data_IF_859146845014
#
_entry.id   IF_859146845014
#
_cell.length_a   1.000
_cell.length_b   1.000
_cell.length_c   1.000
_cell.angle_alpha   90.00
_cell.angle_beta   90.00
_cell.angle_gamma   90.00
#
_symmetry.space_group_name_H-M   'P 1'
#
loop_
_entity.id
_entity.type
_entity.pdbx_description
1 polymer ?
#
# COMPACT_ATOMS: atom_id res chain seq x y z
N UNK A 1 2.79 -20.59 5.86
CA UNK A 1 2.71 -20.01 7.47
C UNK A 1 3.68 -19.87 8.05
N UNK A 2 5.09 -20.65 8.09
CA UNK A 2 5.53 -20.17 8.75
C UNK A 2 6.52 -18.89 8.71
N UNK A 3 6.91 -18.81 7.39
CA UNK A 3 7.55 -17.58 6.89
C UNK A 3 6.81 -16.19 7.09
N UNK A 4 5.49 -16.07 7.33
CA UNK A 4 4.91 -15.01 7.76
C UNK A 4 4.95 -14.41 9.07
N UNK A 5 5.16 -15.66 10.36
CA UNK A 5 5.51 -15.11 11.48
C UNK A 5 6.55 -14.90 11.70
N UNK A 6 7.96 -15.75 11.16
CA UNK A 6 9.12 -15.18 11.06
C UNK A 6 9.16 -13.73 11.06
N UNK A 7 8.73 -13.43 9.33
CA UNK A 7 9.31 -12.07 9.08
C UNK A 7 8.69 -11.19 9.77
N UNK A 8 7.13 -11.22 10.56
CA UNK A 8 6.38 -10.08 11.30
C UNK A 8 7.03 -9.93 12.35
N UNK A 9 7.78 -11.18 13.33
CA UNK A 9 8.74 -10.73 14.12
C UNK A 9 9.99 -10.05 13.95
N UNK A 10 10.74 -10.36 13.36
CA UNK A 10 11.90 -9.56 12.81
C UNK A 10 11.61 -8.22 12.16
N UNK A 11 10.78 -7.99 11.61
CA UNK A 11 10.04 -6.56 11.23
C UNK A 11 9.46 -6.02 12.28
N UNK A 12 8.98 -6.50 13.29
CA UNK A 12 8.81 -6.05 14.53
C UNK A 12 10.12 -5.24 15.68
N UNK A 13 10.80 -6.03 15.38
CA UNK A 13 12.07 -5.42 16.17
C UNK A 13 13.07 -5.46 15.21
N UNK A 14 12.75 -4.48 14.29
CA UNK A 14 13.61 -3.62 13.17
C UNK A 14 14.96 -4.70 12.62
N UNK A 15 14.78 -5.60 12.78
CA UNK A 15 15.99 -6.48 12.88
C UNK A 15 15.78 -7.02 10.84
N UNK A 16 16.28 -6.22 10.77
CA UNK A 16 16.58 -5.82 9.01
C UNK A 16 17.59 -6.72 8.49
N UNK A 17 18.81 -6.95 8.90
CA UNK A 17 19.55 -7.57 8.94
C UNK A 17 19.43 -9.21 8.45
N UNK A 18 18.38 -9.71 9.65
CA UNK A 18 18.19 -11.42 9.71
C UNK A 18 16.85 -11.21 8.96
N UNK A 19 15.95 -10.35 8.83
CA UNK A 19 15.02 -10.44 7.82
C UNK A 19 15.29 -10.44 6.30
N UNK A 20 16.31 -9.47 5.73
CA UNK A 20 17.25 -9.95 4.30
C UNK A 20 17.82 -11.35 4.18
N UNK A 21 18.72 -11.71 4.93
CA UNK A 21 19.06 -13.12 4.91
C UNK A 21 18.36 -14.37 4.93
N UNK A 22 17.07 -14.17 6.26
CA UNK A 22 15.88 -14.90 5.48
C UNK A 22 15.02 -15.27 4.44
N UNK A 23 15.03 -14.09 3.78
CA UNK A 23 13.93 -13.65 2.36
C UNK A 23 15.17 -14.03 1.14
N UNK A 24 16.23 -13.92 1.75
CA UNK A 24 17.55 -14.23 0.53
C UNK A 24 17.60 -15.73 0.57
N UNK A 25 17.68 -16.16 1.56
CA UNK A 25 17.54 -17.61 1.54
C UNK A 25 16.40 -18.98 1.26
N UNK A 26 14.95 -17.91 1.32
CA UNK A 26 14.27 -18.55 0.94
C UNK A 26 13.97 -18.75 -0.79
N UNK A 27 13.73 -20.14 -1.01
CA UNK A 27 13.59 -20.68 -2.41
C UNK A 27 12.04 -21.14 -2.63
N UNK A 28 11.79 -20.49 -3.16
CA UNK A 28 10.08 -20.58 -3.24
C UNK A 28 9.65 -21.28 -4.93
N UNK A 29 11.13 -21.29 -5.37
CA UNK A 29 11.10 -22.39 -6.25
C UNK A 29 9.70 -21.65 -7.64
N UNK A 30 8.76 -22.59 -7.86
CA UNK A 30 7.46 -22.21 -8.82
C UNK A 30 6.01 -21.61 -8.33
N UNK A 31 6.30 -21.87 -6.63
CA UNK A 31 5.18 -21.03 -5.85
C UNK A 31 4.83 -19.90 -6.05
N UNK A 32 4.00 -19.11 -7.07
CA UNK A 32 3.68 -17.69 -7.03
C UNK A 32 3.20 -16.91 -5.89
N UNK A 33 2.56 -18.13 -4.63
CA UNK A 33 2.03 -17.00 -3.53
C UNK A 33 2.96 -16.80 -2.66
N UNK A 34 4.40 -18.20 -2.58
CA UNK A 34 5.31 -17.88 -2.02
C UNK A 34 6.23 -16.58 -2.14
N UNK A 35 6.12 -16.81 -3.47
CA UNK A 35 7.05 -15.58 -4.42
C UNK A 35 6.43 -14.29 -4.07
N UNK A 36 5.22 -14.15 -3.99
CA UNK A 36 4.52 -12.92 -3.37
C UNK A 36 4.92 -12.31 -2.34
N UNK A 37 4.48 -13.44 -1.64
CA UNK A 37 5.28 -13.20 -0.03
C UNK A 37 6.14 -12.60 0.57
N UNK A 38 7.45 -13.67 0.14
CA UNK A 38 8.94 -12.90 -0.15
C UNK A 38 8.83 -11.27 -0.51
N UNK A 39 8.58 -11.25 -1.75
CA UNK A 39 8.70 -10.00 -2.27
C UNK A 39 7.69 -8.62 -1.43
N UNK A 40 6.49 -9.38 -0.79
CA UNK A 40 5.86 -8.28 -0.64
C UNK A 40 6.57 -8.35 1.18
N UNK A 41 7.38 -8.65 1.79
CA UNK A 41 8.17 -8.96 3.01
C UNK A 41 9.16 -8.02 2.71
N UNK A 42 10.05 -8.14 1.62
CA UNK A 42 11.43 -7.56 1.18
C UNK A 42 10.89 -5.95 0.84
N UNK A 43 9.60 -5.94 0.27
CA UNK A 43 9.21 -4.21 0.00
C UNK A 43 8.64 -3.62 1.17
N UNK A 44 8.39 -4.15 2.11
CA UNK A 44 8.22 -3.74 3.07
C UNK A 44 9.23 -2.93 4.09
N UNK A 45 10.11 -4.27 4.43
CA UNK A 45 11.67 -4.15 4.71
C UNK A 45 12.36 -2.85 4.48
N UNK A 46 12.42 -2.49 3.16
CA UNK A 46 13.12 -1.99 2.23
C UNK A 46 12.08 -0.65 2.45
N UNK A 47 10.99 -0.35 2.55
CA UNK A 47 10.35 0.65 2.79
C UNK A 47 11.03 1.27 4.24
N UNK A 48 10.03 0.49 5.27
CA UNK A 48 10.69 0.66 6.61
C UNK A 48 12.20 1.06 7.02
N UNK A 49 13.08 0.90 5.96
CA UNK A 49 14.54 1.60 6.46
C UNK A 49 14.53 2.94 5.37
N UNK A 50 13.45 2.98 4.81
CA UNK A 50 13.29 4.47 3.73
C UNK A 50 14.13 4.39 2.55
N UNK A 51 14.30 2.49 1.78
CA UNK A 51 14.88 2.15 0.77
C UNK A 51 13.52 2.35 0.02
N UNK A 52 12.94 3.78 -0.40
CA UNK A 52 11.94 3.50 -1.42
C UNK A 52 11.79 3.14 -2.76
N UNK A 53 12.71 3.70 -3.27
CA UNK A 53 13.00 3.22 -4.64
C UNK A 53 13.03 1.54 -5.52
N UNK A 54 14.02 1.02 -4.31
CA UNK A 54 14.10 -0.02 -4.63
C UNK A 54 13.28 -1.02 -3.78
N UNK A 55 12.05 -0.69 -2.43
CA UNK A 55 10.45 -1.15 -2.63
C UNK A 55 10.04 -1.41 -3.35
N UNK A 56 9.73 -0.22 -4.59
CA UNK A 56 8.78 0.42 -5.43
C UNK A 56 9.13 -0.87 -6.85
N UNK A 57 10.16 -1.08 -6.76
CA UNK A 57 11.14 -1.57 -8.00
C UNK A 57 10.60 -3.30 -7.71
N UNK A 58 11.13 -3.71 -5.90
CA UNK A 58 10.09 -5.01 -5.89
C UNK A 58 9.50 -5.60 -6.29
N UNK A 59 8.42 -4.54 -5.67
CA UNK A 59 6.59 -4.83 -6.24
C UNK A 59 6.73 -4.96 -7.62
N UNK A 60 6.83 -4.13 -8.58
CA UNK A 60 6.89 -4.37 -9.55
C UNK A 60 6.95 -5.27 -10.35
N UNK A 61 8.50 -6.31 -9.83
CA UNK A 61 8.66 -7.27 -10.28
C UNK A 61 7.51 -8.52 -9.63
N UNK A 62 6.57 -8.26 -9.27
CA UNK A 62 5.62 -9.52 -8.69
C UNK A 62 4.54 -9.39 -9.01
N UNK A 63 4.15 -8.49 -10.43
CA UNK A 63 2.55 -8.27 -10.49
C UNK A 63 1.91 -9.40 -10.92
N UNK A 64 2.38 -10.61 -11.57
CA UNK A 64 1.95 -11.77 -12.46
C UNK A 64 1.55 -12.50 -10.67
N UNK A 65 2.84 -12.28 -9.84
CA UNK A 65 2.69 -13.83 -8.73
C UNK A 65 2.25 -13.06 -7.59
N UNK A 66 1.59 -12.02 -7.52
CA UNK A 66 0.76 -11.32 -6.43
C UNK A 66 -1.06 -11.67 -6.59
N UNK A 67 -1.45 -12.15 -5.36
CA UNK A 67 -3.18 -12.30 -5.31
C UNK A 67 -3.92 -11.33 -5.90
N UNK A 68 -3.94 -10.09 -5.01
CA UNK A 68 -4.02 -9.14 -5.48
C UNK A 68 -3.90 -7.45 -5.78
N UNK A 69 -3.53 -6.72 -7.37
CA UNK A 69 -2.56 -5.83 -7.79
C UNK A 69 -2.87 -4.51 -6.90
N UNK A 70 -4.09 -4.68 -7.07
CA UNK A 70 -4.80 -3.36 -6.16
C UNK A 70 -3.59 -3.06 -5.22
N UNK A 71 -3.97 -4.13 -3.92
CA UNK A 71 -2.57 -4.35 -3.11
C UNK A 71 -1.41 -4.07 -3.25
N UNK A 72 -1.00 -4.26 -4.32
CA UNK A 72 0.88 -4.49 -4.93
C UNK A 72 0.55 -2.29 -5.36
N UNK A 73 -0.29 -1.73 -5.87
CA UNK A 73 -0.51 -1.10 -6.63
C UNK A 73 -0.55 0.50 -4.99
N UNK A 74 -1.33 0.04 -4.18
CA UNK A 74 -1.09 0.95 -2.97
C UNK A 74 -0.40 1.19 -2.67
N UNK A 75 0.78 -0.26 -2.16
CA UNK A 75 1.97 -0.36 -1.40
C UNK A 75 3.05 1.05 -2.38
N UNK A 76 3.24 0.47 -3.91
CA UNK A 76 4.19 1.65 -4.48
C UNK A 76 3.27 2.88 -4.42
N UNK A 77 2.64 3.02 -4.46
CA UNK A 77 2.00 5.01 -4.04
C UNK A 77 2.14 5.08 -2.75
N UNK A 78 2.28 4.42 -2.16
CA UNK A 78 2.88 4.79 -0.89
C UNK A 78 4.15 5.52 -0.63
N UNK A 79 4.77 4.30 -1.15
CA UNK A 79 6.13 4.36 -1.72
C UNK A 79 6.74 5.89 -2.04
N UNK A 80 5.87 5.81 -3.30
CA UNK A 80 5.87 7.17 -4.52
C UNK A 80 5.72 8.87 -3.41
N UNK A 81 4.56 8.39 -2.41
CA UNK A 81 3.76 9.53 -1.78
C UNK A 81 5.11 9.93 -0.72
N UNK A 82 6.00 9.24 -0.06
CA UNK A 82 7.48 8.93 0.83
C UNK A 82 8.34 9.72 0.03
N UNK A 83 8.64 9.18 -1.43
CA UNK A 83 9.29 10.46 -1.99
C UNK A 83 9.21 11.34 -2.62
N UNK A 84 8.12 11.94 -2.12
CA UNK A 84 6.81 13.38 -2.63
C UNK A 84 6.30 13.40 -4.29
N UNK A 85 6.55 12.11 -4.42
CA UNK A 85 5.59 11.91 -6.14
C UNK A 85 4.44 11.41 -6.11
N UNK A 86 3.47 12.36 -5.65
CA UNK A 86 2.26 12.29 -5.60
C UNK A 86 1.40 12.26 -6.48
N UNK A 87 1.77 12.94 -7.75
CA UNK A 87 1.15 12.23 -9.19
C UNK A 87 0.85 11.44 -9.25
N UNK A 88 2.91 10.56 -9.46
CA UNK A 88 2.88 9.19 -9.73
C UNK A 88 2.44 7.92 -8.96
N UNK A 89 2.10 8.35 -7.57
CA UNK A 89 1.34 7.80 -7.21
C UNK A 89 -0.45 7.48 -7.34
N UNK A 90 -0.85 8.65 -7.82
CA UNK A 90 -2.19 8.81 -7.61
C UNK A 90 -2.30 8.12 -9.40
N UNK A 91 -1.50 8.20 -9.89
CA UNK A 91 -1.55 7.74 -11.22
C UNK A 91 -1.33 5.87 -11.80
N UNK A 92 -0.57 5.44 -10.69
CA UNK A 92 -0.33 4.27 -9.80
C UNK A 92 -1.74 3.52 -9.71
N UNK A 93 -2.37 4.34 -8.77
CA UNK A 93 -3.84 3.93 -8.20
C UNK A 93 -5.13 4.10 -9.45
N UNK A 94 -4.60 5.09 -10.28
CA UNK A 94 -6.13 5.43 -11.65
C UNK A 94 -5.46 3.89 -12.06
N UNK A 95 -4.60 3.08 -12.22
CA UNK A 95 -4.19 2.31 -13.19
C UNK A 95 -4.37 1.09 -12.71
N UNK A 96 -4.66 0.99 -11.15
CA UNK A 96 -4.97 -0.10 -10.67
C UNK A 96 -6.17 -0.69 -10.89
N UNK A 97 -6.20 -1.95 -10.57
CA UNK A 97 -7.55 -3.23 -11.02
C UNK A 97 -8.58 -2.79 -10.02
N UNK A 98 -9.04 -1.68 -9.54
CA UNK A 98 -9.84 -1.54 -8.16
C UNK A 98 -11.27 -2.19 -7.95
N UNK A 99 -11.88 -2.02 -9.39
CA UNK A 99 -13.02 -2.36 -9.75
C UNK A 99 -13.13 -3.56 -9.92
N UNK A 100 -12.51 -4.48 -11.00
CA UNK A 100 -11.92 -5.74 -11.49
C UNK A 100 -11.69 -6.94 -9.92
N UNK A 101 -11.07 -5.71 -9.03
CA UNK A 101 -10.88 -6.64 -7.88
C UNK A 101 -11.93 -6.22 -6.84
N UNK A 102 -12.95 -5.82 -6.99
CA UNK A 102 -13.73 -5.84 -5.74
C UNK A 102 -14.47 -6.30 -5.05
N UNK A 103 -15.01 -7.53 -5.72
CA UNK A 103 -15.68 -8.41 -5.90
C UNK A 103 -15.20 -9.53 -5.01
N UNK A 104 -13.90 -10.25 -4.99
CA UNK A 104 -13.06 -10.77 -4.79
C UNK A 104 -11.95 -10.50 -3.20
N UNK A 105 -11.59 -9.03 -3.27
CA UNK A 105 -10.63 -8.40 -2.09
C UNK A 105 -11.33 -6.78 -1.70
N UNK A 106 -13.01 -7.03 -1.50
CA UNK A 106 -13.32 -5.97 -1.62
C UNK A 106 -12.64 -4.98 -0.53
N UNK A 107 -11.93 -6.01 0.61
CA UNK A 107 -11.03 -5.02 1.88
C UNK A 107 -10.00 -4.38 1.18
N UNK A 108 -9.17 -4.96 0.67
CA UNK A 108 -7.71 -4.43 0.02
C UNK A 108 -7.94 -3.38 -1.17
N UNK A 109 -8.92 -3.44 -2.14
CA UNK A 109 -9.44 -2.67 -3.02
C UNK A 109 -10.11 -1.26 -2.64
N UNK A 110 -10.46 -1.81 -1.05
CA UNK A 110 -11.57 -0.65 -0.24
C UNK A 110 -10.59 0.85 0.14
N UNK A 111 -9.55 0.10 0.47
CA UNK A 111 -7.83 0.72 1.03
C UNK A 111 -7.24 1.43 0.30
N UNK A 112 -7.13 1.00 -1.44
CA UNK A 112 -6.54 1.76 -2.06
C UNK A 112 -7.45 2.55 -2.79
N UNK A 113 -8.91 2.63 -2.71
CA UNK A 113 -9.59 3.27 -3.00
C UNK A 113 -9.36 4.98 -2.14
N UNK A 114 -9.26 4.65 -0.50
CA UNK A 114 -9.08 5.40 0.48
C UNK A 114 -8.16 6.14 -0.14
N UNK A 115 -6.60 5.47 -0.03
CA UNK A 115 -5.59 6.67 -0.25
C UNK A 115 -5.28 6.92 -2.19
N UNK A 116 -6.34 6.29 -3.13
CA UNK A 116 -6.51 7.18 -4.43
C UNK A 116 -7.21 8.51 -3.69
N UNK A 117 -8.29 8.51 -3.08
CA UNK A 117 -8.97 9.92 -2.60
C UNK A 117 -8.25 10.87 -1.45
N UNK A 118 -7.30 9.97 -0.94
CA UNK A 118 -6.65 10.89 0.27
C UNK A 118 -5.83 11.40 -0.39
N UNK A 119 -4.82 11.22 -1.58
CA UNK A 119 -3.98 11.78 -2.70
C UNK A 119 -4.30 12.79 -3.34
N UNK A 120 -5.39 12.40 -3.86
CA UNK A 120 -6.72 13.43 -4.75
C UNK A 120 -6.26 14.43 -3.75
N UNK A 121 -7.59 14.77 -2.87
CA UNK A 121 -7.80 15.22 -1.89
C UNK A 121 -6.48 16.30 -1.39
N UNK A 122 -5.47 15.58 -0.55
CA UNK A 122 -4.16 16.05 -0.21
C UNK A 122 -3.48 17.01 -1.54
N UNK A 123 -4.09 16.78 -2.94
CA UNK A 123 -3.03 17.35 -3.58
C UNK A 123 -4.20 18.62 -4.75
N UNK A 124 -5.52 19.00 -3.67
CA UNK A 124 -6.45 19.88 -4.42
C UNK A 124 -7.04 19.43 -5.18
N UNK A 125 -6.57 17.87 -5.75
CA UNK A 125 -7.60 17.46 -6.98
C UNK A 125 -8.74 17.02 -6.84
N UNK A 126 -9.67 16.79 -7.83
CA UNK A 126 -11.31 16.60 -7.33
C UNK A 126 -11.15 14.76 -7.15
N UNK A 127 -11.77 14.72 -6.14
CA UNK A 127 -12.51 13.17 -5.82
C UNK A 127 -13.47 13.13 -5.99
N UNK A 128 -13.75 12.25 -7.14
CA UNK A 128 -14.69 11.82 -7.53
C UNK A 128 -16.07 11.07 -6.83
N UNK A 129 -17.17 11.48 -6.64
CA UNK A 129 -18.43 10.67 -6.14
C UNK A 129 -18.58 9.25 -6.10
N UNK A 130 -17.91 8.50 -7.15
CA UNK A 130 -18.29 7.27 -6.89
C UNK A 130 -17.30 6.27 -6.17
N UNK A 131 -15.74 7.29 -5.94
CA UNK A 131 -14.99 6.93 -4.69
C UNK A 131 -15.36 6.97 -3.43
N UNK A 132 -15.88 8.01 -3.57
CA UNK A 132 -17.31 8.33 -1.50
C UNK A 132 -17.70 7.66 -1.65
N UNK A 133 -18.54 7.17 -2.31
CA UNK A 133 -19.88 6.26 -1.97
C UNK A 133 -19.21 5.09 -1.76
N UNK A 134 -18.30 4.47 -2.53
CA UNK A 134 -18.00 3.86 -2.20
C UNK A 134 -17.08 3.10 -0.71
N UNK A 135 -16.88 3.98 -0.03
CA UNK A 135 -15.77 4.27 1.03
C UNK A 135 -17.15 4.35 2.82
N UNK A 136 -17.43 3.14 3.22
CA UNK A 136 -18.44 3.80 4.17
C UNK A 136 -17.80 4.66 5.43
N UNK A 137 -18.74 5.21 5.82
CA UNK A 137 -18.44 6.48 6.82
C UNK A 137 -17.87 6.03 7.97
N UNK A 138 -18.35 4.83 8.29
CA UNK A 138 -16.83 4.15 9.79
C UNK A 138 -16.27 3.80 9.09
N UNK A 139 -15.22 3.90 7.93
CA UNK A 139 -14.25 3.87 7.82
C UNK A 139 -12.51 4.28 8.22
N UNK A 140 -11.58 3.36 8.53
CA UNK A 140 -10.85 3.90 9.06
C UNK A 140 -9.43 3.41 8.50
N UNK A 141 -8.80 4.03 7.94
CA UNK A 141 -7.88 3.60 7.08
C UNK A 141 -6.03 4.01 8.25
N UNK A 142 -6.27 2.71 8.70
CA UNK A 142 -4.50 2.62 9.40
C UNK A 142 -3.07 3.07 8.45
N UNK A 143 -2.72 3.92 8.43
CA UNK A 143 -1.43 4.14 7.58
C UNK A 143 -0.30 3.08 8.30
N UNK A 144 0.78 3.06 7.18
CA UNK A 144 1.93 2.07 7.97
C UNK A 144 2.61 2.57 8.98
N UNK A 145 2.55 4.01 9.13
CA UNK A 145 3.21 4.21 10.30
C UNK A 145 2.07 4.56 11.86
N UNK A 146 0.73 3.05 11.86
CA UNK A 146 -0.14 3.58 12.63
C UNK A 146 -0.71 4.70 12.97
N UNK A 147 -0.79 5.44 12.34
CA UNK A 147 -1.90 6.72 12.19
C UNK A 147 -3.76 6.41 11.68
N UNK A 148 -4.35 6.89 12.38
CA UNK A 148 -5.76 6.85 11.91
C UNK A 148 -6.37 7.67 11.32
N UNK A 149 -6.59 7.30 10.33
CA UNK A 149 -7.19 8.53 9.31
C UNK A 149 -8.74 8.12 8.68
N UNK A 150 -9.78 8.60 9.76
CA UNK A 150 -11.07 8.51 8.78
C UNK A 150 -12.07 9.04 7.97
N UNK A 151 -12.91 8.68 7.04
CA UNK A 151 -13.87 9.11 6.26
C UNK A 151 -14.08 10.78 6.22
N UNK A 152 -14.09 10.81 7.78
CA UNK A 152 -14.67 12.37 8.32
C UNK A 152 -13.55 13.30 8.39
N UNK A 153 -12.08 12.63 8.21
CA UNK A 153 -11.01 13.29 8.41
C UNK A 153 -10.48 13.77 6.60
N UNK A 154 -10.73 12.97 5.65
CA UNK A 154 -10.78 12.62 4.21
C UNK A 154 -11.91 14.18 3.79
N UNK A 155 -13.20 14.27 4.20
CA UNK A 155 -14.35 14.70 4.09
C UNK A 155 -13.96 16.55 4.32
N UNK A 156 -12.89 16.46 5.75
CA UNK A 156 -12.47 17.78 6.14
C UNK A 156 -11.33 18.19 5.44
N UNK A 157 -10.54 17.64 4.72
CA UNK A 157 -9.73 17.84 4.04
C UNK A 157 -10.24 18.27 2.42
N UNK A 158 -11.01 17.50 1.90
CA UNK A 158 -11.81 17.79 1.08
C UNK A 158 -11.99 19.14 1.13
N UNK A 159 -13.38 19.50 1.85
CA UNK A 159 -13.73 20.74 2.17
C UNK A 159 -13.10 21.72 2.97
N UNK A 160 -11.58 21.77 2.75
CA UNK A 160 -10.68 23.01 3.43
C UNK A 160 -10.48 23.12 4.35
N UNK A 161 -11.33 22.77 5.25
CA UNK A 161 -11.85 22.73 7.11
C UNK A 161 -9.81 22.16 7.06
N UNK A 162 -9.62 21.03 7.13
CA UNK A 162 -7.97 20.36 7.42
C UNK A 162 -6.84 21.05 6.63
N UNK A 163 -6.05 21.69 6.73
CA UNK A 163 -4.60 21.84 6.19
C UNK A 163 -3.77 20.72 5.70
N UNK A 164 -3.38 20.45 5.12
CA UNK A 164 -1.82 19.30 4.53
C UNK A 164 -1.20 19.51 6.08
N UNK A 165 -1.08 18.60 6.75
CA UNK A 165 0.20 18.04 7.54
C UNK A 165 0.79 16.90 7.38
N UNK A 166 2.34 17.51 6.95
CA UNK A 166 3.71 17.72 6.06
C UNK A 166 3.88 16.20 6.73
#
# INVERSE_FOLDING_TARGET
>A
MKIHNNCSELFRRRDWKALHDMLDSASPGRDSDERGQIAHWRASALSAEGRHDEAIDVLRGIQSDCRCRSTVSKHIAENLRRLGRDMEAIEELKNAPLTEEWDRFRALALDAKYVLAHLLASNGLEVEKAILDDIPDSYIHITDRGHRISKVDLMDLISGKKKRSI
#
